data_IF_477730741391
#
_entry.id   IF_477730741391
#
_cell.length_a   1.000
_cell.length_b   1.000
_cell.length_c   1.000
_cell.angle_alpha   90.00
_cell.angle_beta   90.00
_cell.angle_gamma   90.00
#
_symmetry.space_group_name_H-M   'P 1'
#
loop_
_entity.id
_entity.type
_entity.pdbx_description
1 polymer ?
#
# COMPACT_ATOMS: atom_id res chain seq x y z
N UNK A 1 -23.32 1.42 21.73
CA UNK A 1 -22.91 0.53 20.44
C UNK A 1 -24.41 0.42 19.73
N UNK A 2 -23.88 1.34 18.28
CA UNK A 2 -24.99 1.95 17.56
C UNK A 2 -25.17 0.58 16.45
N UNK A 3 -25.53 -0.19 16.48
CA UNK A 3 -26.15 -1.21 15.15
C UNK A 3 -25.81 -0.56 13.90
N UNK A 4 -25.16 -0.50 13.05
CA UNK A 4 -25.17 -0.02 11.78
C UNK A 4 -26.19 -0.51 10.93
N UNK A 5 -26.97 0.50 10.21
CA UNK A 5 -28.40 -0.14 10.40
C UNK A 5 -27.92 -0.93 8.49
N UNK A 6 -29.02 -2.01 8.33
CA UNK A 6 -28.64 -2.64 7.18
C UNK A 6 -28.06 -1.96 5.94
N UNK A 7 -27.35 -2.72 5.65
CA UNK A 7 -26.47 -1.94 4.17
C UNK A 7 -25.73 -0.84 4.03
N UNK A 8 -25.37 -0.20 5.78
CA UNK A 8 -24.17 0.80 5.84
C UNK A 8 -22.48 0.13 6.07
N UNK A 9 -21.78 0.54 5.44
CA UNK A 9 -20.79 0.13 5.90
C UNK A 9 -19.81 0.47 7.60
N UNK A 10 -19.77 -1.42 7.51
CA UNK A 10 -18.81 -1.18 9.08
C UNK A 10 -17.20 -1.39 8.37
N UNK A 11 -16.86 -0.46 8.87
CA UNK A 11 -15.40 -0.06 8.49
C UNK A 11 -14.27 -0.54 10.11
N UNK A 12 -13.14 -1.08 9.95
CA UNK A 12 -12.41 -1.19 10.73
C UNK A 12 -10.99 -0.55 10.45
N UNK A 13 -10.07 0.18 11.13
CA UNK A 13 -9.47 0.94 10.64
C UNK A 13 -7.58 0.25 11.01
N UNK A 14 -6.62 -0.31 10.21
CA UNK A 14 -6.01 -1.06 10.97
C UNK A 14 -4.67 0.11 10.70
N UNK A 15 -4.00 0.51 11.59
CA UNK A 15 -2.74 1.17 12.26
C UNK A 15 -1.60 0.14 11.81
N UNK A 16 -0.98 0.68 10.87
CA UNK A 16 0.54 -0.62 10.18
C UNK A 16 1.60 0.56 10.16
N UNK A 17 2.21 -0.28 11.03
CA UNK A 17 3.78 0.14 11.52
C UNK A 17 4.71 -0.51 10.74
N UNK A 18 5.71 0.65 10.44
CA UNK A 18 6.79 -0.23 9.49
C UNK A 18 7.90 -0.56 10.32
N UNK A 19 7.93 -0.14 11.72
CA UNK A 19 8.80 0.18 12.20
C UNK A 19 8.44 -0.48 13.96
N UNK A 20 9.06 -0.75 15.12
CA UNK A 20 8.23 -0.49 16.43
C UNK A 20 8.23 0.99 17.19
N UNK A 21 7.46 1.66 17.45
CA UNK A 21 7.04 2.53 17.38
C UNK A 21 5.82 2.79 18.33
N UNK A 22 5.79 2.94 19.79
CA UNK A 22 4.87 2.86 20.46
C UNK A 22 4.17 4.40 21.42
N UNK A 23 5.70 5.43 20.52
CA UNK A 23 5.00 6.59 21.19
C UNK A 23 4.04 7.26 20.35
N UNK A 24 3.52 6.90 19.32
CA UNK A 24 2.96 7.37 17.97
C UNK A 24 1.37 7.18 18.34
N UNK A 25 0.90 5.78 19.49
CA UNK A 25 0.02 5.60 19.72
C UNK A 25 -0.84 6.60 20.95
N UNK A 26 -0.62 7.35 21.57
CA UNK A 26 -1.55 7.98 22.33
C UNK A 26 -2.36 9.15 21.06
N UNK A 27 -1.34 9.33 20.32
CA UNK A 27 -1.49 10.48 19.14
C UNK A 27 -2.42 9.69 18.18
N UNK A 28 -2.25 9.22 17.61
CA UNK A 28 -3.07 8.34 16.72
C UNK A 28 -4.78 8.21 17.55
N UNK A 29 -4.93 7.65 18.93
CA UNK A 29 -5.97 7.75 19.62
C UNK A 29 -6.43 8.95 19.62
N UNK A 30 -5.71 10.09 19.77
CA UNK A 30 -5.99 11.69 19.66
C UNK A 30 -6.32 12.22 18.29
N UNK A 31 -6.11 11.55 17.31
CA UNK A 31 -6.28 12.21 15.64
C UNK A 31 -7.38 11.08 15.19
N UNK A 32 -7.61 9.34 15.90
CA UNK A 32 -8.39 8.75 14.90
C UNK A 32 -9.55 8.36 16.15
N UNK A 33 -9.19 8.16 17.39
CA UNK A 33 -10.22 7.99 17.95
C UNK A 33 -11.59 8.77 18.11
N UNK A 34 -11.72 9.49 18.10
CA UNK A 34 -12.79 10.01 17.67
C UNK A 34 -13.98 10.26 16.42
N UNK A 35 -13.13 9.82 15.54
CA UNK A 35 -13.39 9.10 14.23
C UNK A 35 -13.86 7.84 13.49
N UNK A 36 -12.97 7.08 14.16
CA UNK A 36 -12.87 5.58 14.22
C UNK A 36 -12.96 4.67 14.99
N UNK A 37 -14.50 4.03 15.59
CA UNK A 37 -14.72 3.43 16.39
C UNK A 37 -13.59 1.83 16.68
N UNK A 38 -13.82 1.42 15.84
CA UNK A 38 -12.67 -0.06 15.58
C UNK A 38 -11.90 0.26 14.92
N UNK A 39 -10.69 0.10 15.68
CA UNK A 39 -9.05 0.14 15.56
C UNK A 39 -8.59 -0.74 16.00
N UNK A 40 -7.11 -1.19 15.21
CA UNK A 40 -6.32 -2.69 15.62
C UNK A 40 -5.22 -2.03 14.85
N UNK A 41 -4.24 -1.79 16.22
CA UNK A 41 -2.32 -1.57 15.88
C UNK A 41 -1.64 -3.19 15.07
N UNK A 42 -1.03 -2.94 14.05
CA UNK A 42 -0.02 -4.05 13.62
C UNK A 42 1.37 -3.55 13.70
N UNK A 43 1.92 -4.32 14.84
CA UNK A 43 3.55 -3.16 14.95
C UNK A 43 4.22 -4.57 15.32
N UNK A 44 5.71 -4.07 14.32
CA UNK A 44 7.12 -5.16 14.42
C UNK A 44 6.97 -5.08 16.05
N UNK A 45 7.11 -6.14 16.60
CA UNK A 45 8.19 -6.31 17.82
C UNK A 45 7.23 -5.69 19.37
N UNK A 46 5.95 -5.03 18.84
CA UNK A 46 5.26 -4.39 20.17
C UNK A 46 5.38 -4.89 21.12
N UNK A 47 5.96 -4.46 22.39
CA UNK A 47 6.26 -4.55 24.17
C UNK A 47 4.72 -5.76 24.23
N UNK A 48 3.49 -5.25 24.02
CA UNK A 48 2.79 -4.94 25.02
C UNK A 48 1.46 -5.76 23.77
N UNK A 49 1.35 -6.95 22.88
CA UNK A 49 0.00 -7.11 22.22
C UNK A 49 -0.81 -6.74 23.07
N UNK A 50 -2.57 -7.16 22.43
CA UNK A 50 -3.29 -7.12 23.17
C UNK A 50 -4.59 -6.96 22.37
N UNK A 51 -5.83 -7.00 22.78
CA UNK A 51 -6.51 -7.03 22.46
C UNK A 51 -7.08 -6.00 20.87
N UNK A 52 -6.60 -4.90 20.32
CA UNK A 52 -6.65 -3.89 19.58
C UNK A 52 -4.94 -3.91 19.29
N UNK A 53 -4.15 -4.60 19.36
CA UNK A 53 -2.76 -4.81 18.73
C UNK A 53 -2.25 -6.00 18.88
N UNK A 54 -1.77 -6.25 17.39
CA UNK A 54 -0.97 -7.16 17.01
C UNK A 54 0.34 -7.49 16.96
N UNK A 55 1.38 -8.06 17.60
CA UNK A 55 2.79 -8.31 17.81
C UNK A 55 3.29 -8.85 16.32
N UNK A 56 3.92 -8.13 15.66
CA UNK A 56 4.79 -9.30 14.04
C UNK A 56 6.11 -9.08 14.45
N UNK A 57 6.62 -10.24 13.45
CA UNK A 57 8.16 -10.34 13.41
C UNK A 57 8.58 -10.27 12.22
N UNK A 58 8.47 -9.33 11.58
CA UNK A 58 8.78 -9.05 10.06
C UNK A 58 9.66 -7.31 10.16
N UNK A 59 10.63 -7.47 8.93
CA UNK A 59 10.68 -6.20 8.63
C UNK A 59 9.81 -4.73 7.82
N UNK A 60 9.86 -3.93 8.31
CA UNK A 60 9.27 -2.71 7.08
C UNK A 60 9.07 -2.74 5.87
N UNK A 61 10.16 -3.43 5.31
CA UNK A 61 10.58 -3.72 3.80
C UNK A 61 9.60 -4.81 3.12
N UNK A 62 9.24 -5.82 4.24
CA UNK A 62 8.39 -6.70 3.75
C UNK A 62 7.16 -6.66 4.45
N UNK A 63 6.42 -5.19 4.87
CA UNK A 63 5.25 -5.02 5.61
C UNK A 63 4.18 -6.34 5.06
N UNK A 64 4.08 -6.55 3.71
CA UNK A 64 3.25 -7.41 3.54
C UNK A 64 3.44 -8.56 4.84
N UNK A 65 3.95 -9.32 5.27
CA UNK A 65 3.74 -10.29 6.11
C UNK A 65 3.52 -10.12 7.41
N UNK A 66 3.12 -8.34 7.55
CA UNK A 66 2.41 -7.54 8.79
C UNK A 66 1.10 -8.20 8.88
N UNK A 67 0.07 -8.25 7.92
CA UNK A 67 -1.32 -8.85 7.09
C UNK A 67 -1.57 -9.99 7.89
N UNK A 68 -0.46 -10.97 6.99
CA UNK A 68 -0.89 -12.49 7.22
C UNK A 68 -0.40 -12.58 8.94
N UNK A 69 0.63 -12.26 9.04
CA UNK A 69 1.16 -13.15 10.61
C UNK A 69 0.12 -12.48 11.76
N UNK A 70 -0.53 -11.25 11.55
CA UNK A 70 -1.80 -10.54 12.39
C UNK A 70 -3.33 -10.95 11.92
N UNK A 71 -3.39 -11.29 10.98
CA UNK A 71 -5.04 -11.47 10.58
C UNK A 71 -6.02 -12.30 11.96
N UNK A 72 -5.34 -13.15 12.43
CA UNK A 72 -6.52 -13.18 13.35
C UNK A 72 -6.89 -12.75 14.99
N UNK A 73 -6.20 -11.72 14.88
CA UNK A 73 -6.01 -10.56 15.24
C UNK A 73 -7.49 -9.47 15.36
N UNK A 74 -7.32 -9.39 14.35
CA UNK A 74 -8.62 -8.24 13.83
C UNK A 74 -9.70 -8.38 12.78
N UNK A 75 -9.46 -9.91 11.86
CA UNK A 75 -10.66 -10.03 10.75
C UNK A 75 -12.01 -10.79 11.78
N UNK A 76 -12.83 -9.87 11.49
CA UNK A 76 -14.03 -9.86 12.24
C UNK A 76 -15.21 -10.10 10.78
N UNK A 77 -16.40 -11.23 11.49
CA UNK A 77 -17.48 -11.31 10.45
C UNK A 77 -18.07 -10.28 9.94
N UNK A 78 -18.36 -9.24 11.00
CA UNK A 78 -19.30 -8.07 11.11
C UNK A 78 -18.54 -6.53 10.08
N UNK A 79 -17.53 -6.78 10.07
CA UNK A 79 -16.70 -5.75 9.48
C UNK A 79 -16.92 -5.87 7.74
N UNK A 80 -17.39 -4.50 7.00
CA UNK A 80 -17.22 -4.50 5.76
C UNK A 80 -15.86 -4.18 4.49
N UNK A 81 -15.35 -3.41 5.55
CA UNK A 81 -13.92 -3.14 5.01
C UNK A 81 -13.24 -2.95 5.71
N UNK A 82 -11.60 -2.76 5.67
CA UNK A 82 -10.61 -2.50 6.06
C UNK A 82 -9.96 -1.77 5.54
N UNK A 83 -9.91 -0.55 6.44
CA UNK A 83 -8.77 0.61 6.36
C UNK A 83 -7.98 0.74 6.46
N UNK A 84 -6.56 0.31 5.57
CA UNK A 84 -5.10 0.20 6.23
C UNK A 84 -4.13 1.70 6.25
N UNK A 85 -4.22 2.60 7.28
CA UNK A 85 -3.43 3.75 8.24
C UNK A 85 -2.14 3.29 8.93
N UNK A 86 -1.11 3.96 7.64
CA UNK A 86 0.05 4.31 8.31
C UNK A 86 0.38 4.92 9.90
N UNK A 87 1.09 4.60 10.40
CA UNK A 87 1.47 5.61 11.80
C UNK A 87 2.35 7.04 11.22
N UNK A 88 2.39 6.89 10.37
CA UNK A 88 2.96 8.72 10.15
C UNK A 88 2.04 8.72 8.54
N UNK A 89 0.78 8.03 8.48
CA UNK A 89 -0.18 9.02 7.77
C UNK A 89 -1.35 9.92 7.87
N UNK A 90 -1.61 10.77 7.99
CA UNK A 90 -2.45 11.93 8.11
C UNK A 90 -3.91 11.55 7.29
N UNK A 91 -4.96 11.06 8.17
CA UNK A 91 -6.02 10.86 6.90
C UNK A 91 -7.21 12.31 6.83
N UNK A 92 -7.39 12.75 5.72
CA UNK A 92 -8.04 14.47 6.30
C UNK A 92 -9.26 14.01 6.94
N UNK A 93 -9.36 15.09 8.12
CA UNK A 93 -9.84 15.07 9.18
C UNK A 93 -11.45 15.25 9.30
N UNK A 94 -11.65 15.53 8.12
CA UNK A 94 -13.34 15.28 7.88
C UNK A 94 -13.64 13.75 7.14
N UNK A 95 -12.89 13.44 7.14
CA UNK A 95 -12.78 11.81 6.91
C UNK A 95 -13.03 10.77 8.59
N UNK A 96 -14.10 10.38 7.91
CA UNK A 96 -14.61 9.25 9.61
C UNK A 96 -14.93 8.09 8.80
N UNK A 97 -15.29 6.42 10.15
CA UNK A 97 -15.77 5.67 9.21
C UNK A 97 -17.66 5.53 9.05
N UNK A 98 -18.02 6.50 8.85
CA UNK A 98 -19.55 6.69 8.33
C UNK A 98 -19.23 7.29 6.71
N UNK A 99 -18.15 7.92 6.31
CA UNK A 99 -18.39 8.81 5.09
C UNK A 99 -16.94 8.63 4.08
N UNK A 100 -16.12 7.55 4.83
CA UNK A 100 -14.98 7.15 3.82
C UNK A 100 -15.41 6.67 3.08
N UNK A 101 -16.37 5.22 2.57
CA UNK A 101 -16.06 4.73 1.81
C UNK A 101 -16.87 5.46 0.69
N UNK A 102 -17.84 6.39 1.18
CA UNK A 102 -18.68 7.07 -0.05
C UNK A 102 -18.16 7.67 -0.58
N UNK A 103 -16.75 8.72 0.24
CA UNK A 103 -16.23 9.61 -0.33
C UNK A 103 -14.74 9.24 -1.29
N UNK A 104 -14.90 8.18 -0.87
CA UNK A 104 -13.67 7.22 -1.70
C UNK A 104 -14.48 6.49 -3.00
N UNK A 105 -15.77 6.61 -3.09
CA UNK A 105 -17.00 6.43 -4.46
C UNK A 105 -17.03 4.52 -4.24
N UNK A 106 -16.58 3.96 -3.35
CA UNK A 106 -16.84 2.50 -3.38
C UNK A 106 -18.21 2.14 -2.99
N UNK A 107 -18.07 0.86 -4.29
CA UNK A 107 -19.59 -0.28 -4.14
C UNK A 107 -19.09 -0.97 -2.81
N UNK A 108 -20.17 -2.10 -2.51
CA UNK A 108 -19.81 -2.96 -1.96
C UNK A 108 -18.75 -4.12 -2.65
N UNK A 109 -17.64 -4.63 -2.19
CA UNK A 109 -16.97 -5.44 -2.45
C UNK A 109 -15.80 -4.84 -3.29
N UNK A 110 -16.06 -3.41 -3.66
CA UNK A 110 -14.77 -2.72 -4.06
C UNK A 110 -13.42 -2.38 -3.13
N UNK A 111 -12.43 -3.12 -3.90
CA UNK A 111 -10.92 -2.47 -3.18
C UNK A 111 -10.60 -0.69 -3.63
N UNK A 112 -9.82 -0.33 -2.70
CA UNK A 112 -8.95 0.78 -3.23
C UNK A 112 -7.30 0.89 -2.74
N UNK A 113 -6.78 1.36 -4.06
CA UNK A 113 -4.99 1.79 -3.42
C UNK A 113 -5.06 2.80 -4.48
N UNK A 114 -3.98 3.48 -4.29
CA UNK A 114 -3.55 4.84 -5.03
C UNK A 114 -3.57 4.39 -6.73
N UNK A 115 -2.79 3.61 -7.13
CA UNK A 115 -2.67 3.26 -8.29
C UNK A 115 -1.62 1.69 -8.20
N UNK A 116 -2.22 1.26 -9.50
CA UNK A 116 -2.02 0.08 -10.16
C UNK A 116 -1.05 0.00 -11.43
N UNK A 117 0.02 -0.77 -11.29
CA UNK A 117 1.11 -0.52 -12.72
C UNK A 117 1.63 -2.06 -12.75
N UNK A 118 1.50 -2.92 -14.16
CA UNK A 118 2.80 -3.92 -13.75
C UNK A 118 4.05 -3.15 -13.44
N UNK A 119 5.02 -4.15 -12.57
CA UNK A 119 5.68 -4.34 -12.24
C UNK A 119 7.11 -4.34 -13.38
N UNK A 120 7.14 -5.09 -14.16
CA UNK A 120 7.51 -4.97 -15.44
C UNK A 120 7.79 -3.78 -16.03
N UNK A 121 6.72 -3.30 -16.20
CA UNK A 121 6.92 -1.78 -16.32
C UNK A 121 7.55 -1.01 -16.21
N UNK A 122 7.74 -1.45 -14.87
CA UNK A 122 9.18 -0.36 -13.43
C UNK A 122 10.55 -0.61 -13.76
N UNK A 123 10.58 -1.67 -14.21
CA UNK A 123 11.34 -2.68 -13.65
C UNK A 123 12.97 -1.78 -13.79
N UNK A 124 13.33 -1.04 -14.36
CA UNK A 124 14.31 -0.22 -14.97
C UNK A 124 14.35 1.02 -14.55
N UNK A 125 13.15 1.93 -14.34
CA UNK A 125 13.04 2.90 -13.52
C UNK A 125 12.87 2.57 -12.11
N UNK A 126 12.67 1.98 -11.66
CA UNK A 126 12.45 1.54 -10.13
C UNK A 126 13.31 0.29 -9.24
N UNK A 127 14.05 0.97 -8.82
CA UNK A 127 14.89 -0.09 -7.97
C UNK A 127 14.14 -1.68 -7.54
N UNK A 128 12.70 -1.55 -6.93
CA UNK A 128 12.06 -2.11 -6.14
C UNK A 128 11.47 -3.31 -6.88
N UNK A 129 10.84 -2.76 -8.44
CA UNK A 129 10.42 -3.65 -9.41
C UNK A 129 11.35 -4.84 -9.99
N UNK A 130 12.80 -3.79 -9.98
CA UNK A 130 13.49 -4.76 -10.46
C UNK A 130 13.99 -6.12 -9.31
N UNK A 131 14.09 -6.37 -8.11
CA UNK A 131 14.69 -6.68 -7.28
C UNK A 131 13.46 -7.46 -6.85
N UNK A 132 11.97 -6.75 -7.02
CA UNK A 132 10.84 -7.81 -7.08
C UNK A 132 10.84 -9.18 -7.74
N UNK A 133 10.95 -8.52 -9.06
CA UNK A 133 11.25 -9.68 -10.22
C UNK A 133 12.62 -10.99 -10.21
N UNK A 134 13.62 -10.46 -9.90
CA UNK A 134 14.91 -11.30 -9.45
C UNK A 134 14.40 -11.93 -7.86
N UNK A 135 13.75 -11.86 -7.01
CA UNK A 135 13.63 -12.14 -6.03
C UNK A 135 12.61 -12.81 -5.81
N UNK A 136 11.29 -12.46 -6.74
CA UNK A 136 10.18 -14.05 -6.81
C UNK A 136 11.10 -14.93 -7.41
N UNK A 137 11.79 -14.95 -8.45
CA UNK A 137 12.60 -15.83 -9.47
C UNK A 137 13.04 -17.03 -8.61
N UNK A 138 14.11 -16.17 -7.77
CA UNK A 138 15.11 -17.10 -7.06
C UNK A 138 14.31 -17.95 -5.43
N UNK A 139 13.63 -16.96 -5.55
CA UNK A 139 12.83 -17.63 -4.22
C UNK A 139 11.81 -18.91 -4.34
N UNK A 140 11.08 -18.63 -5.71
CA UNK A 140 9.99 -19.41 -6.09
C UNK A 140 10.55 -21.15 -6.21
N UNK A 141 11.82 -20.74 -6.33
CA UNK A 141 13.01 -22.50 -6.22
C UNK A 141 12.86 -23.11 -5.02
N UNK A 142 12.44 -22.16 -4.18
CA UNK A 142 12.23 -23.16 -2.85
C UNK A 142 11.01 -23.36 -1.82
N UNK A 143 10.07 -23.23 -2.39
CA UNK A 143 8.82 -23.63 -2.47
C UNK A 143 7.78 -23.70 -3.66
N UNK A 144 7.05 -24.90 -3.37
CA UNK A 144 5.90 -25.28 -3.94
C UNK A 144 4.84 -23.88 -4.08
N UNK A 145 4.59 -23.04 -5.11
CA UNK A 145 3.96 -22.47 -5.62
C UNK A 145 2.61 -22.82 -6.10
N UNK A 146 2.19 -23.90 -6.34
CA UNK A 146 1.24 -24.17 -7.45
C UNK A 146 -0.20 -24.44 -6.31
N UNK A 147 0.26 -24.53 -4.96
CA UNK A 147 -1.13 -24.41 -3.88
C UNK A 147 -1.29 -22.98 -3.23
N UNK A 148 -0.24 -22.09 -3.50
CA UNK A 148 -0.29 -20.96 -2.96
C UNK A 148 -0.52 -19.85 -4.14
N UNK A 149 -0.66 -19.80 -5.01
CA UNK A 149 -0.44 -18.48 -5.95
C UNK A 149 -1.74 -19.37 -7.23
N UNK A 150 -2.59 -18.66 -7.53
CA UNK A 150 -3.32 -18.63 -8.98
C UNK A 150 -1.86 -19.34 -10.44
N UNK A 151 -2.12 -20.27 -10.95
CA UNK A 151 -0.77 -19.84 -12.25
C UNK A 151 -0.66 -18.41 -12.97
N UNK A 152 0.44 -18.30 -13.16
CA UNK A 152 0.52 -17.17 -14.12
C UNK A 152 -0.16 -16.62 -14.79
N UNK A 153 -0.37 -17.51 -16.00
CA UNK A 153 -1.26 -16.87 -16.69
C UNK A 153 -2.85 -16.50 -16.32
N UNK A 154 -3.29 -17.26 -15.36
CA UNK A 154 -4.33 -16.79 -14.81
C UNK A 154 -4.71 -15.37 -13.91
N UNK A 155 -3.47 -15.45 -13.29
CA UNK A 155 -2.83 -14.02 -12.54
C UNK A 155 -3.42 -12.91 -13.62
N UNK A 156 -2.32 -12.82 -14.87
CA UNK A 156 -2.11 -12.13 -16.42
C UNK A 156 -3.52 -11.67 -16.43
N UNK A 157 -4.33 -12.83 -17.02
CA UNK A 157 -5.84 -12.58 -17.25
C UNK A 157 -6.56 -12.09 -16.54
N UNK A 158 -6.48 -12.11 -15.06
CA UNK A 158 -7.29 -11.19 -14.29
C UNK A 158 -6.43 -9.74 -13.93
N UNK A 159 -5.45 -9.62 -14.07
CA UNK A 159 -4.98 -8.20 -14.12
C UNK A 159 -5.38 -7.10 -15.51
N UNK A 160 -5.84 -7.82 -16.80
CA UNK A 160 -5.92 -7.37 -17.79
C UNK A 160 -7.40 -7.10 -18.42
N UNK A 161 -8.15 -8.15 -17.28
CA UNK A 161 -9.25 -7.64 -17.22
C UNK A 161 -9.45 -6.75 -16.43
N UNK A 162 -9.36 -6.40 -15.63
CA UNK A 162 -8.91 -4.70 -14.49
C UNK A 162 -8.28 -3.38 -15.81
N UNK A 163 -7.59 -4.06 -17.00
CA UNK A 163 -7.28 -2.61 -17.31
C UNK A 163 -5.88 -2.80 -17.60
N UNK A 164 -5.02 -3.69 -16.72
CA UNK A 164 -3.48 -3.62 -16.61
C UNK A 164 -2.85 -4.07 -18.09
N UNK A 165 -2.12 -2.96 -18.06
CA UNK A 165 -1.33 -3.59 -19.27
C UNK A 165 0.31 -4.35 -19.00
N UNK A 166 0.84 -5.11 -19.69
CA UNK A 166 1.73 -5.86 -19.18
C UNK A 166 3.10 -5.77 -20.29
N UNK A 167 3.62 -4.60 -20.79
CA UNK A 167 4.52 -4.32 -21.53
C UNK A 167 5.92 -5.10 -21.48
N UNK A 168 6.71 -5.41 -22.77
CA UNK A 168 8.25 -5.78 -22.10
C UNK A 168 8.91 -5.12 -21.78
N UNK A 169 9.62 -5.63 -20.71
CA UNK A 169 10.52 -4.72 -20.06
C UNK A 169 11.73 -3.76 -21.34
N UNK A 170 11.76 -2.40 -21.37
CA UNK A 170 12.21 -1.82 -21.93
C UNK A 170 13.89 -1.12 -21.35
N UNK A 171 14.84 -2.05 -22.15
CA UNK A 171 16.15 -1.53 -20.92
C UNK A 171 16.70 -0.38 -21.35
N UNK A 172 15.94 0.13 -22.04
CA UNK A 172 16.30 2.09 -22.43
C UNK A 172 15.31 3.04 -22.72
N UNK A 173 14.60 2.54 -21.63
CA UNK A 173 13.27 3.77 -20.89
C UNK A 173 13.50 4.81 -20.69
N UNK A 174 14.18 5.73 -21.88
CA UNK A 174 14.64 6.96 -21.18
C UNK A 174 15.97 7.93 -20.71
N UNK A 175 16.65 8.79 -20.96
CA UNK A 175 17.93 9.49 -20.17
C UNK A 175 17.38 9.90 -19.18
N UNK A 176 16.19 9.63 -18.41
CA UNK A 176 15.65 10.13 -17.37
C UNK A 176 16.72 9.40 -16.03
N UNK A 177 16.87 8.34 -16.56
CA UNK A 177 17.17 7.33 -15.26
C UNK A 177 18.63 6.63 -15.25
N UNK A 178 19.54 7.42 -15.81
CA UNK A 178 20.68 7.01 -15.92
C UNK A 178 21.13 7.13 -14.44
N UNK A 179 21.09 8.38 -13.67
CA UNK A 179 21.49 8.63 -11.93
C UNK A 179 21.22 7.50 -11.46
N UNK A 180 19.83 7.12 -11.55
CA UNK A 180 18.86 6.02 -11.07
C UNK A 180 20.03 4.55 -11.13
N UNK A 181 20.41 4.29 -12.91
CA UNK A 181 20.97 3.23 -13.07
C UNK A 181 22.34 3.16 -12.37
N UNK A 182 22.95 4.08 -12.47
CA UNK A 182 24.36 4.61 -11.71
C UNK A 182 24.59 4.49 -10.35
N UNK A 183 23.46 4.75 -9.46
CA UNK A 183 23.25 4.87 -8.01
C UNK A 183 23.34 2.80 -8.06
N UNK A 184 22.13 2.35 -8.69
CA UNK A 184 22.00 0.76 -8.43
C UNK A 184 23.15 -0.07 -8.45
N UNK A 185 24.20 0.50 -10.02
CA UNK A 185 25.41 -0.28 -10.63
C UNK A 185 26.41 0.40 -9.19
N UNK A 186 26.52 0.92 -8.72
CA UNK A 186 27.20 1.20 -7.51
C UNK A 186 27.41 0.57 -6.50
N UNK A 187 25.69 0.53 -6.24
CA UNK A 187 25.74 -0.56 -4.40
C UNK A 187 25.20 -1.87 -5.19
N UNK A 188 25.96 -2.51 -6.29
CA UNK A 188 25.66 -3.63 -6.73
C UNK A 188 25.23 -4.78 -5.82
N UNK A 189 23.59 -4.62 -5.70
CA UNK A 189 23.02 -5.77 -5.10
C UNK A 189 22.58 -7.11 -6.09
N UNK A 190 23.25 -8.19 -5.63
CA UNK A 190 22.84 -9.16 -6.51
C UNK A 190 21.90 -8.99 -7.11
N UNK A 191 20.82 -8.93 -6.66
CA UNK A 191 19.77 -9.05 -6.68
C UNK A 191 19.81 -7.84 -8.38
N UNK A 192 19.87 -6.84 -8.66
CA UNK A 192 20.15 -6.28 -9.64
C UNK A 192 20.91 -6.31 -10.82
N UNK A 193 21.50 -7.12 -10.15
CA UNK A 193 22.60 -7.92 -11.74
C UNK A 193 21.56 -9.43 -12.10
N UNK A 194 20.56 -10.00 -11.03
CA UNK A 194 19.97 -10.75 -11.64
C UNK A 194 18.74 -10.33 -12.37
N UNK A 195 17.59 -9.29 -11.69
CA UNK A 195 16.98 -8.39 -12.82
C UNK A 195 18.04 -7.75 -14.29
N UNK A 196 18.84 -7.31 -13.85
CA UNK A 196 19.45 -6.99 -15.58
C UNK A 196 19.32 -8.61 -16.18
N UNK A 197 19.51 -9.62 -16.15
CA UNK A 197 20.24 -10.96 -16.90
C UNK A 197 18.80 -11.19 -17.46
N UNK A 198 17.43 -10.55 -16.28
CA UNK A 198 16.00 -10.78 -17.10
C UNK A 198 15.34 -10.12 -17.99
N UNK A 199 16.71 -8.84 -18.23
CA UNK A 199 16.14 -7.85 -19.11
C UNK A 199 15.26 -8.11 -20.46
N UNK A 200 15.54 -9.46 -21.36
CA UNK A 200 15.02 -9.60 -22.09
C UNK A 200 13.86 -10.77 -21.82
N UNK A 201 13.26 -10.88 -21.37
CA UNK A 201 12.12 -11.88 -20.39
C UNK A 201 11.24 -11.21 -19.34
N UNK A 202 10.04 -11.27 -19.42
CA UNK A 202 8.74 -10.88 -18.85
C UNK A 202 9.05 -11.68 -17.31
N UNK A 203 8.96 -11.18 -16.19
CA UNK A 203 8.81 -12.23 -15.00
C UNK A 203 8.42 -13.34 -14.69
N UNK A 204 8.58 -14.27 -13.83
CA UNK A 204 8.04 -15.50 -14.02
C UNK A 204 6.50 -15.80 -13.92
N UNK A 205 6.15 -14.45 -13.13
CA UNK A 205 4.97 -14.10 -12.37
C UNK A 205 4.24 -12.73 -12.47
N UNK A 206 3.02 -12.47 -13.19
CA UNK A 206 2.52 -11.41 -13.04
C UNK A 206 2.80 -10.30 -11.69
N UNK A 207 3.80 -9.71 -11.52
CA UNK A 207 3.40 -9.20 -10.16
C UNK A 207 3.45 -7.74 -10.62
N UNK A 208 2.39 -6.93 -9.33
CA UNK A 208 1.89 -5.56 -9.76
C UNK A 208 2.81 -4.37 -8.93
N UNK A 209 2.48 -3.41 -9.51
CA UNK A 209 3.25 -2.44 -8.53
C UNK A 209 2.29 -1.08 -8.02
N UNK A 210 3.00 -0.76 -6.70
CA UNK A 210 1.99 0.41 -6.83
C UNK A 210 2.24 0.81 -4.92
N UNK A 211 1.50 2.09 -4.54
CA UNK A 211 1.17 2.94 -3.15
C UNK A 211 0.58 1.86 -2.25
N UNK A 212 1.51 1.65 -1.44
CA UNK A 212 0.75 0.31 -0.43
C UNK A 212 0.93 1.01 1.33
N UNK A 213 0.99 1.95 1.51
CA UNK A 213 0.45 3.10 2.66
C UNK A 213 -1.19 3.22 3.17
N UNK A 214 -2.02 3.58 1.82
CA UNK A 214 -3.35 3.56 2.20
C UNK A 214 -4.11 2.56 1.13
N UNK A 215 -4.98 1.85 2.21
CA UNK A 215 -6.04 0.92 1.13
C UNK A 215 -6.84 1.12 1.86
N UNK A 216 -7.63 0.46 1.17
CA UNK A 216 -9.18 -0.57 1.21
C UNK A 216 -9.75 -1.28 1.36
N UNK A 217 -9.70 -2.50 2.08
CA UNK A 217 -9.81 -4.33 1.46
C UNK A 217 -11.22 -4.22 1.77
N UNK A 218 -12.26 -5.11 1.02
CA UNK A 218 -13.10 -5.76 1.37
C UNK A 218 -13.23 -6.42 1.70
N UNK A 219 -14.09 -6.66 2.80
CA UNK A 219 -14.81 -8.41 3.88
C UNK A 219 -14.33 -9.23 2.75
N UNK A 220 -14.77 -9.63 1.57
CA UNK A 220 -14.75 -10.97 0.77
C UNK A 220 -13.51 -11.09 0.03
N UNK A 221 -12.55 -10.17 0.25
CA UNK A 221 -11.61 -10.22 -0.29
C UNK A 221 -10.29 -10.39 0.59
N UNK A 222 -10.67 -10.29 2.09
CA UNK A 222 -9.75 -10.19 3.28
C UNK A 222 -9.14 -11.53 3.37
N UNK A 223 -9.48 -12.68 3.47
CA UNK A 223 -8.81 -13.71 3.54
C UNK A 223 -7.71 -14.13 2.57
N UNK A 224 -7.84 -14.02 1.54
CA UNK A 224 -7.38 -13.98 0.14
C UNK A 224 -5.72 -13.27 0.19
N UNK A 225 -6.81 -11.82 0.56
CA UNK A 225 -5.20 -10.54 0.53
C UNK A 225 -4.18 -11.20 1.64
N UNK A 226 -4.61 -11.46 2.73
CA UNK A 226 -3.74 -11.69 4.16
C UNK A 226 -2.73 -12.98 3.32
N UNK A 227 -3.68 -14.25 2.69
CA UNK A 227 -2.95 -15.22 2.40
C UNK A 227 -1.68 -14.72 1.42
N UNK A 228 -2.04 -14.20 0.05
CA UNK A 228 -1.00 -13.45 -1.00
C UNK A 228 0.08 -12.57 0.16
N UNK A 229 -0.76 -12.06 0.88
CA UNK A 229 0.27 -10.86 1.59
C UNK A 229 1.82 -11.82 2.12
N UNK A 230 1.33 -12.69 2.64
CA UNK A 230 2.02 -13.88 3.13
C UNK A 230 3.06 -14.73 2.59
N UNK A 231 2.63 -15.07 1.75
CA UNK A 231 3.32 -15.87 0.24
C UNK A 231 4.19 -14.92 -0.43
N UNK A 232 4.24 -13.37 -0.86
CA UNK A 232 4.84 -13.04 -1.36
C UNK A 232 5.47 -12.10 0.01
N UNK A 233 5.53 -12.28 0.88
CA UNK A 233 6.43 -12.23 2.09
C UNK A 233 7.59 -13.01 2.59
N UNK A 234 6.82 -14.24 2.44
CA UNK A 234 8.28 -15.39 2.45
C UNK A 234 8.66 -15.32 1.03
N UNK A 235 8.29 -15.18 0.16
CA UNK A 235 9.04 -15.10 -1.01
C UNK A 235 9.93 -13.81 -1.31
N UNK A 236 9.85 -13.17 0.03
CA UNK A 236 10.76 -11.37 0.38
C UNK A 236 10.65 -10.99 -0.75
N UNK A 237 9.61 -10.45 -1.49
CA UNK A 237 9.13 -9.58 -2.35
C UNK A 237 8.47 -8.11 -1.99
N UNK A 238 9.03 -7.20 -1.99
CA UNK A 238 9.30 -5.81 -1.32
C UNK A 238 7.69 -5.95 -1.30
N UNK A 239 7.44 -4.63 -0.09
CA UNK A 239 6.07 -4.51 -0.22
C UNK A 239 4.56 -3.88 -0.86
N UNK A 240 5.73 -3.03 -1.35
CA UNK A 240 4.96 -1.78 -2.44
C UNK A 240 5.07 -2.45 -3.88
N UNK A 241 5.36 -3.89 -3.96
CA UNK A 241 5.30 -5.10 -5.48
C UNK A 241 4.23 -6.18 -4.40
N UNK A 242 4.36 -6.47 -3.52
CA UNK A 242 3.82 -7.72 -2.95
C UNK A 242 2.03 -7.06 -2.61
N UNK A 243 2.06 -6.14 -1.85
CA UNK A 243 0.43 -6.01 -1.63
C UNK A 243 -0.27 -5.57 -2.24
N UNK A 244 0.26 -4.32 -3.49
CA UNK A 244 -0.88 -4.18 -4.50
C UNK A 244 -0.81 -5.57 -5.32
N UNK A 245 -0.23 -6.28 -5.78
CA UNK A 245 -0.27 -7.60 -6.44
C UNK A 245 -1.28 -8.33 -5.41
N UNK A 246 -1.11 -8.71 -3.80
CA UNK A 246 -2.01 -9.40 -3.28
C UNK A 246 -3.50 -8.59 -3.12
N UNK A 247 -3.81 -6.94 -3.45
CA UNK A 247 -5.05 -6.56 -3.69
C UNK A 247 -5.65 -6.79 -4.49
N UNK A 248 -4.92 -7.21 -5.54
CA UNK A 248 -5.31 -7.26 -7.34
C UNK A 248 -5.67 -8.82 -7.52
N UNK A 249 -4.77 -9.06 -6.75
CA UNK A 249 -5.43 -11.19 -6.98
C UNK A 249 -6.90 -11.32 -6.18
N UNK A 250 -6.67 -10.56 -5.01
CA UNK A 250 -7.78 -11.06 -3.73
C UNK A 250 -9.65 -10.55 -4.44
N UNK A 251 -9.07 -9.17 -4.61
CA UNK A 251 -10.33 -8.17 -4.64
C UNK A 251 -10.64 -8.56 -6.52
N UNK A 252 -12.25 -8.29 -6.50
CA UNK A 252 -12.46 -8.66 -8.25
C UNK A 252 -12.49 -7.33 -8.58
N UNK A 253 -12.57 -6.22 -8.23
CA UNK A 253 -12.35 -4.90 -8.34
C UNK A 253 -11.70 -3.82 -7.81
N UNK A 254 -10.93 -3.07 -8.28
CA UNK A 254 -9.48 -2.32 -7.41
C UNK A 254 -9.89 -0.81 -7.91
N UNK A 255 -10.57 -0.05 -7.50
CA UNK A 255 -10.46 1.58 -7.61
C UNK A 255 -9.01 2.03 -7.59
N UNK A 256 -8.99 3.29 -7.97
CA UNK A 256 -7.42 3.39 -7.77
C UNK A 256 -8.04 5.48 -7.93
N UNK A 257 -6.79 5.83 -7.17
CA UNK A 257 -6.99 7.58 -7.63
C UNK A 257 -6.13 7.39 -8.60
N UNK A 258 -5.00 7.25 -9.23
CA UNK A 258 -3.93 7.70 -10.47
C UNK A 258 -5.42 6.37 -11.83
N UNK A 259 -4.85 7.03 -13.01
CA UNK A 259 -5.45 5.96 -13.66
C UNK A 259 -4.56 5.03 -13.81
N UNK A 260 -4.82 3.92 -14.51
CA UNK A 260 -4.43 2.37 -14.28
C UNK A 260 -3.33 2.50 -15.00
N UNK A 261 -1.72 1.92 -14.96
CA UNK A 261 -0.65 1.96 -15.49
C UNK A 261 -0.12 3.25 -15.80
N UNK A 262 -0.46 4.45 -14.40
CA UNK A 262 0.48 5.17 -13.91
C UNK A 262 1.17 5.21 -13.15
N UNK A 263 2.40 5.10 -12.61
CA UNK A 263 3.42 5.26 -11.26
C UNK A 263 2.97 6.80 -11.13
N UNK A 264 3.15 6.64 -9.70
CA UNK A 264 2.92 7.77 -8.64
C UNK A 264 4.31 8.50 -8.50
N UNK A 265 5.60 8.26 -8.80
CA UNK A 265 6.74 8.96 -9.47
C UNK A 265 7.11 9.12 -10.88
N UNK A 266 5.70 9.58 -11.70
CA UNK A 266 6.05 9.41 -13.08
C UNK A 266 6.02 10.54 -13.62
N UNK A 267 7.12 11.20 -14.67
CA UNK A 267 7.25 12.63 -14.49
C UNK A 267 6.13 12.73 -15.46
N UNK A 268 5.18 13.91 -14.67
CA UNK A 268 4.12 14.56 -15.36
C UNK A 268 3.08 14.53 -14.67
N UNK A 269 2.02 15.78 -15.25
CA UNK A 269 0.71 15.85 -14.13
C UNK A 269 0.39 14.24 -13.92
N UNK A 270 -0.24 13.71 -12.67
CA UNK A 270 -0.70 12.30 -12.78
C UNK A 270 -2.12 12.59 -13.64
N UNK A 271 -2.19 11.30 -14.11
CA UNK A 271 -3.44 11.47 -14.77
C UNK A 271 -4.47 10.27 -13.61
N UNK A 272 -5.77 11.21 -13.61
CA UNK A 272 -6.77 10.96 -12.25
C UNK A 272 -8.10 11.28 -12.91
N UNK A 273 -8.72 11.26 -11.96
CA UNK A 273 -10.27 11.88 -11.74
C UNK A 273 -10.13 12.82 -11.09
N UNK A 274 -10.56 14.47 -11.81
CA UNK A 274 -10.50 15.67 -10.84
C UNK A 274 -11.07 15.67 -9.48
N UNK A 275 -12.45 14.35 -9.75
CA UNK A 275 -13.24 14.72 -8.89
C UNK A 275 -12.88 13.69 -7.34
N UNK A 276 -11.75 13.01 -7.84
CA UNK A 276 -11.26 12.10 -6.80
C UNK A 276 -10.26 12.99 -5.53
N UNK A 277 -10.76 12.42 -4.30
CA UNK A 277 -9.99 12.82 -3.42
C UNK A 277 -8.39 12.15 -3.62
N UNK A 278 -7.32 13.44 -3.41
CA UNK A 278 -5.72 13.06 -3.84
C UNK A 278 -4.94 12.66 -2.28
N UNK A 279 -4.15 11.59 -2.23
CA UNK A 279 -2.97 11.03 -1.18
C UNK A 279 -2.08 12.41 -1.60
N UNK A 280 -1.44 13.23 -0.86
CA UNK A 280 -0.41 14.04 -0.76
C UNK A 280 0.69 13.57 0.00
N UNK A 281 1.74 13.24 -1.16
CA UNK A 281 2.93 12.61 -0.64
C UNK A 281 4.29 13.61 -0.60
N UNK A 282 4.76 13.58 0.42
CA UNK A 282 6.29 14.49 1.36
C UNK A 282 7.36 13.78 0.53
N UNK A 283 7.46 13.36 -0.43
CA UNK A 283 8.93 12.49 -0.34
C UNK A 283 10.45 13.31 -0.47
N UNK A 284 10.05 14.53 -0.80
CA UNK A 284 11.46 15.46 -1.19
C UNK A 284 11.65 16.55 0.17
N UNK A 285 12.13 17.29 0.29
CA UNK A 285 12.52 18.53 0.78
C UNK A 285 11.39 19.51 0.23
N UNK A 286 11.44 19.65 -0.94
CA UNK A 286 10.89 20.69 -1.69
C UNK A 286 9.74 20.40 -1.67
N UNK A 287 8.70 18.98 -1.43
CA UNK A 287 6.79 19.04 -1.11
C UNK A 287 7.13 19.42 0.41
N UNK A 288 7.96 18.96 1.15
CA UNK A 288 7.69 19.44 2.57
C UNK A 288 8.08 20.91 2.68
N UNK A 289 8.44 21.78 2.13
CA UNK A 289 8.61 23.15 2.16
C UNK A 289 7.69 23.99 1.43
N UNK A 290 6.83 22.79 -0.05
CA UNK A 290 5.92 23.79 -0.80
C UNK A 290 4.67 23.73 0.43
N UNK A 291 4.29 23.33 1.60
CA UNK A 291 3.40 22.53 2.41
C UNK A 291 3.34 23.04 3.65
N UNK A 292 4.84 23.48 4.11
CA UNK A 292 5.58 23.74 5.55
C UNK A 292 4.43 24.83 6.26
N UNK A 293 3.88 25.84 5.71
CA UNK A 293 2.47 26.61 6.73
C UNK A 293 1.19 25.55 6.86
N UNK A 294 1.07 24.68 5.95
CA UNK A 294 0.51 24.04 7.05
C UNK A 294 0.70 22.60 7.53
N UNK A 295 1.74 22.83 7.76
CA UNK A 295 2.30 21.62 8.96
C UNK A 295 3.07 22.67 9.82
N UNK A 296 2.59 24.22 9.94
CA UNK A 296 3.31 24.84 11.35
C UNK A 296 2.03 25.38 12.17
N UNK A 297 2.53 24.66 13.38
CA UNK A 297 1.32 24.98 14.53
C UNK A 297 1.19 23.65 15.24
N UNK A 298 -0.19 23.32 15.75
CA UNK A 298 -1.07 22.04 16.78
C UNK A 298 -1.48 21.36 15.75
N UNK A 299 -1.90 20.08 16.43
CA UNK A 299 -2.82 19.07 15.28
C UNK A 299 -4.01 20.11 14.84
N UNK A 300 -4.69 21.32 15.71
CA UNK A 300 -5.78 22.18 15.97
C UNK A 300 -5.31 22.86 14.22
N UNK A 301 -4.52 23.65 14.65
CA UNK A 301 -4.55 24.24 13.32
C UNK A 301 -4.24 23.80 12.00
N UNK A 302 -4.11 22.31 12.09
CA UNK A 302 -3.49 21.30 10.83
C UNK A 302 -4.97 20.74 10.51
N UNK A 303 -5.76 20.43 11.24
CA UNK A 303 -7.24 19.93 11.00
C UNK A 303 -7.95 21.27 10.69
N UNK A 304 -8.09 22.38 10.83
CA UNK A 304 -8.78 23.85 10.22
C UNK A 304 -8.09 24.19 8.77
N UNK A 305 -6.81 23.90 8.72
CA UNK A 305 -6.52 24.46 7.45
C UNK A 305 -6.47 22.96 6.47
N UNK A 306 -6.78 21.73 6.97
CA UNK A 306 -6.26 20.64 5.56
C UNK A 306 -7.03 21.45 4.86
N UNK A 307 -6.82 20.62 3.59
CA UNK A 307 -7.85 21.02 2.25
C UNK A 307 -8.68 19.95 2.21
N UNK A 308 -9.54 20.32 2.14
CA UNK A 308 -11.00 19.50 1.09
C UNK A 308 -11.09 18.30 0.58
N UNK A 309 -10.00 18.42 -0.46
CA UNK A 309 -9.72 17.64 -2.43
C UNK A 309 -8.26 16.55 -1.28
N UNK A 310 -8.07 16.93 -0.21
CA UNK A 310 -6.97 15.91 0.01
C UNK A 310 -7.46 14.74 0.39
N UNK A 311 -6.76 13.57 0.30
CA UNK A 311 -7.51 12.63 1.10
C UNK A 311 -6.72 12.12 2.38
N UNK A 312 -5.26 12.66 2.50
CA UNK A 312 -4.42 12.28 3.03
C UNK A 312 -2.72 13.14 2.77
N UNK A 313 -2.30 13.42 3.97
CA UNK A 313 -0.76 13.63 3.66
C UNK A 313 0.21 12.26 4.19
N UNK A 314 0.79 12.12 3.64
CA UNK A 314 2.21 10.86 4.56
C UNK A 314 3.17 11.04 3.47
N UNK A 315 4.83 11.14 4.22
CA UNK A 315 5.01 10.56 5.33
C UNK A 315 4.88 12.22 6.43
N UNK A 316 4.11 11.90 7.48
CA UNK A 316 4.18 12.73 8.39
C UNK A 316 5.18 12.62 10.06
N UNK A 317 5.88 13.37 10.60
CA UNK A 317 6.64 12.84 11.88
C UNK A 317 5.81 13.70 12.92
N UNK A 318 4.61 12.43 12.99
CA UNK A 318 4.01 12.82 14.24
C UNK A 318 4.60 13.35 15.72
N UNK A 319 5.75 13.18 16.05
CA UNK A 319 5.96 14.10 17.07
C UNK A 319 6.16 15.04 16.97
N UNK A 320 6.07 15.67 15.70
CA UNK A 320 6.03 17.00 15.85
C UNK A 320 4.73 18.01 16.08
N UNK A 321 3.87 17.27 16.55
CA UNK A 321 2.46 17.57 17.22
C UNK A 321 2.38 17.49 18.81
N UNK A 322 2.28 18.45 19.92
CA UNK A 322 1.32 17.66 21.06
C UNK A 322 0.40 18.68 20.96
#
# INVERSE_FOLDING_TARGET
>A
MTTAAPGQPVVKTLFLFNHRFEANLPLLDRIYGPRFSRRHTIMPFASSPGPTRSRVAELGRNFSGHFAQSAHDWIEPEVTHYVVIPDDLLLNPALDESNLIAALRLKPGEAYTKNLIAADALRFAWPWAGEAAATFEQSAKAIDLHPLLPPAAEARARFESMGLAFPTPAVLGGRANAGTHVRMIRNAKRAYLHAWSLRTRPAAFPLLAGYSDFLVIPAEAIDQFVHYCGVFAALNVFAEVAVPTALALAAEHVRTELALNTHFLDPGPPLRDPAALRGIELWNPADMAAHSQLFAGDLDHLFAQFPKEWLYVHPVKLSAYR
#
